data_IF_820846246301
#
_entry.id   IF_820846246301
#
_cell.length_a   1.000
_cell.length_b   1.000
_cell.length_c   1.000
_cell.angle_alpha   90.00
_cell.angle_beta   90.00
_cell.angle_gamma   90.00
#
_symmetry.space_group_name_H-M   'P 1'
#
loop_
_entity.id
_entity.type
_entity.pdbx_description
1 polymer ?
#
# COMPACT_ATOMS: atom_id res chain seq x y z
N UNK A 1 3.77 113.82 -113.78
CA UNK A 1 2.86 113.88 -112.66
C UNK A 1 3.61 113.17 -111.83
N UNK A 2 4.32 112.93 -110.73
CA UNK A 2 5.28 111.52 -110.31
C UNK A 2 4.79 111.84 -108.81
N UNK A 3 5.81 110.94 -107.56
CA UNK A 3 4.75 109.95 -107.41
C UNK A 3 4.79 109.91 -105.89
N UNK A 4 4.66 108.60 -105.13
CA UNK A 4 5.17 108.49 -103.61
C UNK A 4 4.04 107.88 -102.87
N UNK A 5 4.15 107.41 -101.59
CA UNK A 5 4.65 106.79 -100.70
C UNK A 5 4.02 105.72 -100.28
N UNK A 6 4.70 104.88 -100.09
CA UNK A 6 4.67 103.36 -98.83
C UNK A 6 3.82 103.68 -97.56
N UNK A 7 3.42 102.63 -96.97
CA UNK A 7 3.56 103.01 -95.43
C UNK A 7 3.47 101.09 -94.97
N UNK A 8 4.32 100.82 -93.92
CA UNK A 8 4.64 99.92 -93.49
C UNK A 8 3.58 99.78 -92.11
N UNK A 9 2.99 98.49 -92.22
CA UNK A 9 2.45 97.80 -91.08
C UNK A 9 3.18 97.04 -90.38
N UNK A 10 3.86 97.57 -89.31
CA UNK A 10 5.19 97.14 -88.25
C UNK A 10 4.96 95.67 -88.13
N UNK A 11 5.93 94.56 -88.32
CA UNK A 11 5.98 93.38 -88.00
C UNK A 11 6.08 93.46 -85.96
N UNK A 12 6.20 94.05 -85.35
CA UNK A 12 6.17 94.60 -83.86
C UNK A 12 4.89 94.70 -83.46
N UNK A 13 3.40 95.21 -84.38
CA UNK A 13 1.97 94.77 -83.47
C UNK A 13 1.72 93.26 -83.74
N UNK A 14 2.02 92.84 -84.95
CA UNK A 14 1.65 90.78 -85.46
C UNK A 14 2.51 90.29 -84.23
N UNK A 15 3.35 90.44 -84.26
CA UNK A 15 4.39 89.64 -83.10
C UNK A 15 3.85 89.67 -81.01
N UNK A 16 3.29 91.22 -81.02
CA UNK A 16 2.93 91.52 -80.07
C UNK A 16 1.53 91.35 -79.95
N UNK A 17 0.37 90.60 -80.71
CA UNK A 17 -0.78 90.37 -80.68
C UNK A 17 -0.98 88.98 -80.72
N UNK A 18 0.56 87.96 -81.43
CA UNK A 18 0.66 87.09 -81.54
C UNK A 18 1.16 86.42 -79.94
N UNK A 19 2.25 87.24 -79.36
CA UNK A 19 2.13 86.79 -78.01
C UNK A 19 1.15 87.19 -76.85
N UNK A 20 0.17 88.14 -77.09
CA UNK A 20 -0.76 87.81 -76.35
C UNK A 20 -1.88 86.94 -76.49
N UNK A 21 -2.08 86.52 -77.63
CA UNK A 21 -2.70 85.68 -77.82
C UNK A 21 -2.27 84.07 -77.39
N UNK A 22 -0.97 84.33 -77.44
CA UNK A 22 -0.42 82.70 -76.43
C UNK A 22 -0.40 82.71 -74.87
N UNK A 23 -0.15 84.00 -74.75
CA UNK A 23 -0.54 84.44 -73.14
C UNK A 23 -1.65 84.14 -72.70
N UNK A 24 -2.59 84.46 -73.26
CA UNK A 24 -3.72 84.36 -73.69
C UNK A 24 -4.50 82.20 -72.93
N UNK A 25 -3.65 82.08 -74.44
CA UNK A 25 -4.03 80.59 -73.98
C UNK A 25 -3.40 79.84 -73.03
N UNK A 26 -2.60 80.34 -72.64
CA UNK A 26 -1.21 79.66 -71.50
C UNK A 26 -2.35 79.71 -70.32
N UNK A 27 -2.66 81.45 -70.17
CA UNK A 27 -3.93 81.35 -69.01
C UNK A 27 -4.79 80.50 -68.57
N UNK A 28 -5.46 80.37 -70.36
CA UNK A 28 -7.14 79.71 -70.48
C UNK A 28 -6.38 78.10 -69.79
N UNK A 29 -5.48 77.57 -70.25
CA UNK A 29 -5.02 76.04 -69.84
C UNK A 29 -4.72 76.04 -68.49
N UNK A 30 -4.31 76.58 -67.80
CA UNK A 30 -3.49 76.82 -66.30
C UNK A 30 -4.80 76.80 -65.49
N UNK A 31 -5.74 77.61 -66.47
CA UNK A 31 -7.50 77.95 -65.74
C UNK A 31 -7.76 76.82 -65.57
N UNK A 32 -8.21 75.95 -66.63
CA UNK A 32 -8.82 74.29 -67.38
C UNK A 32 -8.29 73.50 -66.38
N UNK A 33 -6.84 73.10 -66.45
CA UNK A 33 -6.01 71.89 -65.47
C UNK A 33 -6.23 72.36 -63.65
N UNK A 34 -6.28 73.74 -63.18
CA UNK A 34 -6.41 74.13 -62.05
C UNK A 34 -7.97 74.07 -61.21
N UNK A 35 -8.87 74.34 -62.62
CA UNK A 35 -10.47 73.94 -62.15
C UNK A 35 -10.48 72.48 -62.26
N UNK A 36 -10.27 71.51 -63.02
CA UNK A 36 -9.94 70.69 -63.01
C UNK A 36 -9.86 69.85 -61.79
N UNK A 37 -8.21 70.28 -61.41
CA UNK A 37 -7.70 69.94 -59.74
C UNK A 37 -8.54 70.15 -58.99
N UNK A 38 -9.49 71.27 -58.78
CA UNK A 38 -10.29 71.78 -57.56
C UNK A 38 -11.87 70.43 -57.71
N UNK A 39 -11.87 70.26 -59.38
CA UNK A 39 -12.83 69.48 -59.29
C UNK A 39 -12.60 68.03 -59.13
N UNK A 40 -11.68 67.42 -59.03
CA UNK A 40 -10.97 65.90 -58.67
C UNK A 40 -10.76 66.57 -56.97
N UNK A 41 -10.40 67.41 -56.36
CA UNK A 41 -10.58 67.51 -55.17
C UNK A 41 -11.60 67.49 -54.24
N UNK A 42 -12.87 68.35 -54.85
CA UNK A 42 -13.56 68.44 -54.35
C UNK A 42 -14.99 67.33 -54.68
N UNK A 43 -14.20 66.75 -55.59
CA UNK A 43 -15.12 64.87 -56.20
C UNK A 43 -15.73 64.21 -55.14
N UNK A 44 -16.61 64.49 -54.05
CA UNK A 44 -17.39 63.79 -53.17
C UNK A 44 -17.75 62.65 -54.40
N UNK A 45 -17.38 61.77 -53.35
CA UNK A 45 -18.04 59.95 -54.01
C UNK A 45 -19.80 59.99 -54.43
N UNK A 46 -20.17 59.60 -55.09
CA UNK A 46 -21.57 59.30 -55.61
C UNK A 46 -22.27 58.90 -54.40
N UNK A 47 -23.34 59.08 -54.16
CA UNK A 47 -24.34 58.10 -53.20
C UNK A 47 -24.46 56.60 -52.97
N UNK A 48 -24.44 56.16 -55.01
CA UNK A 48 -24.09 54.88 -54.44
C UNK A 48 -23.30 53.98 -54.19
N UNK A 49 -21.47 54.61 -54.74
CA UNK A 49 -20.36 54.37 -54.48
C UNK A 49 -20.44 54.12 -53.12
N UNK A 50 -20.77 54.85 -52.08
CA UNK A 50 -21.39 54.98 -50.74
C UNK A 50 -21.94 53.63 -50.18
N UNK A 51 -23.00 53.31 -50.97
CA UNK A 51 -23.78 52.46 -50.37
C UNK A 51 -23.33 51.45 -50.93
N UNK A 52 -22.50 51.20 -51.46
CA UNK A 52 -21.74 49.60 -51.87
C UNK A 52 -21.07 49.25 -51.30
N UNK A 53 -19.86 50.72 -50.80
CA UNK A 53 -19.17 50.47 -50.07
C UNK A 53 -19.60 50.08 -48.18
N UNK A 54 -20.82 50.69 -48.48
CA UNK A 54 -20.78 50.03 -47.10
C UNK A 54 -21.60 48.73 -46.89
N UNK A 55 -22.12 48.57 -47.88
CA UNK A 55 -22.56 47.25 -48.22
C UNK A 55 -21.80 46.40 -48.27
N UNK A 56 -20.78 46.48 -48.42
CA UNK A 56 -19.41 45.42 -48.35
C UNK A 56 -18.91 45.51 -46.97
N UNK A 57 -19.01 46.54 -46.12
CA UNK A 57 -17.84 46.85 -44.80
C UNK A 57 -18.95 45.66 -43.92
N UNK A 58 -20.43 46.21 -44.44
CA UNK A 58 -21.59 45.37 -43.50
C UNK A 58 -21.83 43.68 -43.59
N UNK A 59 -20.99 42.94 -44.90
CA UNK A 59 -20.88 41.77 -45.08
C UNK A 59 -19.52 41.43 -44.04
N UNK A 60 -18.27 42.32 -44.45
CA UNK A 60 -17.24 42.02 -43.90
C UNK A 60 -17.26 41.98 -42.16
N UNK A 61 -17.98 42.66 -41.77
CA UNK A 61 -18.42 42.68 -40.37
C UNK A 61 -19.07 42.04 -40.06
N UNK A 62 -20.12 41.26 -40.46
CA UNK A 62 -21.08 39.92 -40.04
C UNK A 62 -20.07 38.97 -40.20
N UNK A 63 -19.46 38.62 -41.44
CA UNK A 63 -18.34 37.35 -41.50
C UNK A 63 -17.55 38.00 -39.99
N UNK A 64 -16.94 38.97 -40.06
CA UNK A 64 -15.68 39.02 -38.83
C UNK A 64 -16.44 38.90 -37.37
N UNK A 65 -17.78 38.85 -37.19
CA UNK A 65 -18.61 38.38 -36.49
C UNK A 65 -18.89 36.69 -35.84
N UNK A 66 -19.13 36.29 -37.04
CA UNK A 66 -19.29 34.88 -36.88
C UNK A 66 -17.62 33.87 -37.07
N UNK A 67 -16.85 34.51 -37.29
CA UNK A 67 -15.10 34.47 -37.05
C UNK A 67 -14.83 34.34 -35.48
N UNK A 68 -14.87 35.23 -35.02
CA UNK A 68 -15.07 35.55 -33.36
C UNK A 68 -15.71 34.43 -32.42
N UNK A 69 -16.77 34.54 -32.89
CA UNK A 69 -17.92 33.94 -32.40
C UNK A 69 -17.35 32.13 -32.09
N UNK A 70 -17.07 31.79 -32.99
CA UNK A 70 -16.57 30.41 -33.56
C UNK A 70 -14.86 30.33 -32.78
N UNK A 71 -14.18 31.11 -32.86
CA UNK A 71 -12.79 31.66 -32.41
C UNK A 71 -13.28 31.31 -30.66
N UNK A 72 -14.20 32.36 -29.75
CA UNK A 72 -14.64 31.86 -28.35
C UNK A 72 -14.89 30.09 -28.35
N UNK A 73 -16.10 29.97 -29.05
CA UNK A 73 -16.25 28.34 -29.07
C UNK A 73 -15.62 27.85 -28.94
N UNK A 74 -14.63 28.01 -29.97
CA UNK A 74 -13.44 26.84 -29.74
C UNK A 74 -12.19 26.86 -28.80
N UNK A 75 -11.81 28.42 -28.13
CA UNK A 75 -11.58 28.39 -26.76
C UNK A 75 -11.75 27.60 -25.47
N UNK A 76 -13.17 28.06 -25.43
CA UNK A 76 -13.99 27.40 -24.87
C UNK A 76 -13.47 25.90 -24.44
N UNK A 77 -13.89 24.94 -25.58
CA UNK A 77 -13.73 23.97 -25.95
C UNK A 77 -12.50 23.31 -25.15
N UNK A 78 -11.35 24.34 -26.13
CA UNK A 78 -9.77 23.87 -25.72
C UNK A 78 -9.78 24.18 -24.35
N UNK A 79 -10.48 24.63 -23.56
CA UNK A 79 -10.32 25.23 -22.14
C UNK A 79 -11.08 24.00 -20.95
N UNK A 80 -11.93 23.68 -21.49
CA UNK A 80 -12.36 22.61 -21.13
C UNK A 80 -12.04 21.10 -20.88
N UNK A 81 -11.72 20.93 -22.30
CA UNK A 81 -10.87 19.40 -22.53
C UNK A 81 -9.56 19.61 -21.50
N UNK A 82 -8.99 20.84 -21.01
CA UNK A 82 -7.58 20.77 -20.44
C UNK A 82 -8.29 20.93 -19.12
N UNK A 83 -8.95 20.93 -18.51
CA UNK A 83 -9.46 21.31 -16.97
C UNK A 83 -10.59 19.84 -16.84
N UNK A 84 -11.00 18.74 -18.05
CA UNK A 84 -11.25 17.54 -18.03
C UNK A 84 -9.94 16.04 -17.89
N UNK A 85 -9.05 16.67 -18.23
CA UNK A 85 -7.83 15.86 -18.73
C UNK A 85 -7.07 16.46 -16.97
N UNK A 86 -6.71 17.34 -16.48
CA UNK A 86 -6.54 17.49 -15.61
C UNK A 86 -6.97 16.65 -14.17
N UNK A 87 -8.64 16.96 -14.37
CA UNK A 87 -9.44 15.78 -13.27
C UNK A 87 -9.14 14.73 -12.99
N UNK A 88 -9.11 13.94 -14.72
CA UNK A 88 -8.75 12.56 -14.88
C UNK A 88 -7.35 12.34 -14.25
N UNK A 89 -6.24 12.89 -14.27
CA UNK A 89 -4.76 12.89 -14.09
C UNK A 89 -5.30 12.99 -12.29
N UNK A 90 -5.72 14.26 -11.79
CA UNK A 90 -5.74 13.71 -10.52
C UNK A 90 -6.62 12.48 -9.73
N UNK A 91 -7.46 12.52 -10.07
CA UNK A 91 -8.59 11.16 -10.05
C UNK A 91 -7.30 9.53 -10.16
N UNK A 92 -6.74 9.41 -10.47
CA UNK A 92 -5.53 8.57 -10.97
C UNK A 92 -4.29 8.68 -10.32
N UNK A 93 -4.18 9.78 -10.24
CA UNK A 93 -2.77 9.83 -8.93
C UNK A 93 -3.54 9.73 -6.95
N UNK A 94 -4.51 10.20 -7.12
CA UNK A 94 -5.37 10.06 -5.76
C UNK A 94 -5.18 8.28 -5.73
N UNK A 95 -6.06 7.61 -6.81
CA UNK A 95 -6.32 5.96 -6.75
C UNK A 95 -4.85 5.46 -6.21
N UNK A 96 -3.49 5.92 -7.31
CA UNK A 96 -2.55 5.21 -7.10
C UNK A 96 -1.81 5.51 -5.95
N UNK A 97 -2.39 6.19 -5.14
CA UNK A 97 -1.58 6.77 -3.45
C UNK A 97 -2.40 6.08 -2.65
N UNK A 98 -3.70 5.94 -2.58
CA UNK A 98 -4.69 5.00 -1.86
C UNK A 98 -3.59 3.58 -1.69
N UNK A 99 -3.60 2.97 -2.78
CA UNK A 99 -3.50 1.84 -3.31
C UNK A 99 -1.58 1.05 -2.55
N UNK A 100 -1.00 2.18 -2.85
CA UNK A 100 0.59 2.16 -2.20
C UNK A 100 0.62 2.42 -1.01
N UNK A 101 -0.43 2.82 0.11
CA UNK A 101 -0.38 3.10 1.60
C UNK A 101 -1.40 1.73 1.68
N UNK A 102 -2.22 1.28 1.14
CA UNK A 102 -2.79 -0.14 2.11
C UNK A 102 -1.63 -0.95 1.47
N UNK A 103 -0.78 -1.00 0.43
CA UNK A 103 0.48 -2.40 0.28
C UNK A 103 1.28 -1.76 0.95
N UNK A 104 1.83 -0.43 1.45
CA UNK A 104 2.72 -0.38 2.38
C UNK A 104 2.32 -0.71 4.00
N UNK A 105 1.03 -0.66 4.17
CA UNK A 105 0.10 -1.18 5.75
C UNK A 105 0.46 -2.48 5.56
N UNK A 106 0.25 -3.44 4.17
CA UNK A 106 -0.24 -4.70 4.57
C UNK A 106 1.55 -5.11 4.56
N UNK A 107 2.51 -4.77 4.21
CA UNK A 107 3.84 -4.89 4.39
C UNK A 107 4.34 -4.38 5.47
N UNK A 108 4.37 -3.70 6.31
CA UNK A 108 4.58 -2.95 7.42
C UNK A 108 3.41 -4.50 8.18
N UNK A 109 2.46 -4.88 8.00
CA UNK A 109 1.46 -6.03 9.04
C UNK A 109 2.56 -7.29 9.13
N UNK A 110 2.42 -7.63 7.70
CA UNK A 110 3.65 -8.92 7.39
C UNK A 110 5.17 -8.84 7.78
N UNK A 111 5.64 -7.90 7.82
CA UNK A 111 7.01 -7.85 8.98
C UNK A 111 6.66 -7.68 10.51
N UNK A 112 5.64 -6.71 11.01
CA UNK A 112 5.24 -7.36 12.34
C UNK A 112 4.79 -8.87 12.80
N UNK A 113 4.33 -9.32 12.18
CA UNK A 113 4.20 -10.54 12.50
C UNK A 113 4.65 -11.65 11.95
N UNK A 114 5.81 -11.56 11.44
CA UNK A 114 6.79 -12.29 10.81
C UNK A 114 7.88 -11.69 12.18
N UNK A 115 8.19 -10.71 12.48
CA UNK A 115 8.98 -10.74 13.79
C UNK A 115 8.59 -10.71 15.16
N UNK A 116 7.62 -11.25 15.36
CA UNK A 116 6.95 -11.31 16.53
C UNK A 116 6.52 -13.09 16.26
N UNK A 117 6.29 -13.57 15.68
CA UNK A 117 6.42 -14.83 15.64
C UNK A 117 4.54 -15.26 15.53
N UNK A 118 4.07 -14.59 14.89
CA UNK A 118 2.35 -14.63 15.15
C UNK A 118 1.90 -15.26 14.26
N UNK A 119 1.12 -16.14 14.50
CA UNK A 119 0.85 -17.11 13.56
C UNK A 119 -0.41 -16.75 12.81
N UNK A 120 -0.78 -16.54 11.65
CA UNK A 120 -1.89 -15.86 10.86
C UNK A 120 -2.99 -16.45 11.02
N UNK A 121 -4.30 -16.53 10.93
CA UNK A 121 -5.37 -16.97 11.39
C UNK A 121 -6.10 -18.12 10.05
N UNK A 122 -5.45 -18.51 8.97
CA UNK A 122 -5.63 -19.25 8.40
C UNK A 122 -4.40 -20.72 9.52
N UNK A 123 -3.45 -20.22 9.15
CA UNK A 123 -2.30 -21.40 9.42
C UNK A 123 -2.77 -22.30 11.06
N UNK A 124 -3.21 -21.45 12.29
CA UNK A 124 -3.65 -21.25 13.32
C UNK A 124 -4.94 -22.09 13.23
N UNK A 125 -5.73 -21.74 12.49
CA UNK A 125 -7.14 -22.83 12.24
C UNK A 125 -6.78 -24.13 11.83
N UNK A 126 -5.93 -24.37 10.78
CA UNK A 126 -5.51 -25.37 10.74
C UNK A 126 -4.61 -26.57 11.70
N UNK A 127 -3.79 -26.18 12.90
CA UNK A 127 -3.39 -26.12 13.89
C UNK A 127 -3.85 -26.77 14.72
N UNK A 128 -5.34 -25.82 15.25
CA UNK A 128 -6.51 -26.24 16.26
C UNK A 128 -7.46 -27.29 15.41
N UNK A 129 -7.16 -27.47 14.34
CA UNK A 129 -8.36 -28.53 13.83
C UNK A 129 -7.75 -29.95 13.91
N UNK A 130 -6.57 -29.49 14.74
CA UNK A 130 -6.09 -31.18 15.26
C UNK A 130 -6.25 -31.45 16.85
N UNK A 131 -7.14 -30.60 17.17
CA UNK A 131 -7.04 -30.82 18.44
C UNK A 131 -7.83 -32.56 18.98
N UNK A 132 -6.75 -32.80 19.91
CA UNK A 132 -7.39 -33.83 20.79
C UNK A 132 -7.20 -33.90 22.03
N UNK A 133 -7.89 -34.75 22.57
CA UNK A 133 -8.38 -34.69 24.24
C UNK A 133 -7.29 -35.54 24.72
N UNK A 134 -6.18 -35.20 25.61
CA UNK A 134 -5.18 -35.69 26.37
C UNK A 134 -6.02 -35.81 27.54
N UNK A 135 -5.93 -36.79 27.95
CA UNK A 135 -5.99 -37.02 29.45
C UNK A 135 -4.92 -37.87 30.03
N UNK A 136 -4.42 -37.80 31.21
CA UNK A 136 -3.43 -38.52 31.99
C UNK A 136 -3.18 -39.84 32.74
N UNK A 137 -2.59 -40.38 32.56
CA UNK A 137 -2.64 -41.83 33.05
C UNK A 137 -1.79 -42.30 34.56
N UNK A 138 -2.93 -42.09 35.28
CA UNK A 138 -2.54 -42.65 36.95
C UNK A 138 -1.68 -43.38 37.06
N UNK A 139 -1.27 -44.55 36.42
CA UNK A 139 -0.33 -45.43 36.69
C UNK A 139 0.98 -45.23 36.45
N UNK A 140 1.02 -44.05 35.18
CA UNK A 140 2.52 -43.22 35.02
C UNK A 140 2.69 -42.34 35.83
N UNK A 141 1.96 -41.98 36.32
CA UNK A 141 1.98 -40.62 37.70
C UNK A 141 3.39 -41.18 38.47
N UNK A 142 4.24 -40.27 38.88
CA UNK A 142 5.53 -40.02 40.00
C UNK A 142 4.45 -40.20 41.31
N UNK A 143 4.89 -40.56 42.23
CA UNK A 143 3.97 -40.69 43.61
C UNK A 143 3.77 -39.66 44.20
N UNK A 144 4.78 -38.74 44.08
CA UNK A 144 4.45 -37.32 44.45
C UNK A 144 3.68 -36.17 43.81
N UNK A 145 3.04 -37.20 42.85
CA UNK A 145 1.62 -36.17 42.12
C UNK A 145 0.50 -36.82 42.46
N UNK A 146 -0.67 -36.18 42.55
CA UNK A 146 -2.48 -36.50 41.98
C UNK A 146 -2.54 -35.88 40.76
N UNK A 147 -3.85 -37.19 40.33
CA UNK A 147 -4.33 -36.72 38.78
C UNK A 147 -5.64 -36.74 39.87
N UNK A 148 -6.27 -35.64 38.84
CA UNK A 148 -7.85 -35.35 38.98
C UNK A 148 -8.36 -36.68 38.48
N UNK A 149 -9.26 -36.75 38.84
CA UNK A 149 -10.40 -37.99 38.60
C UNK A 149 -10.52 -37.78 36.90
N UNK A 150 -10.89 -37.04 36.78
CA UNK A 150 -11.53 -37.11 35.11
C UNK A 150 -10.09 -36.63 34.02
N UNK A 151 -8.99 -36.59 34.80
CA UNK A 151 -7.33 -36.57 34.19
C UNK A 151 -7.21 -35.72 33.19
N UNK A 152 -7.38 -34.58 33.47
CA UNK A 152 -7.20 -33.00 33.24
C UNK A 152 -6.44 -32.54 34.00
N UNK A 153 -6.22 -32.47 34.96
CA UNK A 153 -5.54 -31.58 36.04
C UNK A 153 -4.57 -32.73 36.70
N UNK A 154 -3.06 -32.43 37.00
CA UNK A 154 -2.09 -32.69 37.52
C UNK A 154 -1.29 -31.62 38.87
N UNK A 155 -1.37 -32.25 39.55
CA UNK A 155 -0.80 -31.15 41.20
C UNK A 155 0.42 -32.06 41.47
N UNK A 156 1.18 -31.36 42.41
CA UNK A 156 2.43 -32.02 43.01
C UNK A 156 1.91 -31.70 44.22
N UNK A 157 1.89 -32.73 45.35
CA UNK A 157 1.79 -33.45 46.85
C UNK A 157 2.54 -33.86 47.45
N UNK A 158 3.83 -34.10 47.10
CA UNK A 158 5.07 -34.82 47.64
C UNK A 158 5.77 -34.01 48.31
N UNK A 159 6.73 -34.58 49.41
CA UNK A 159 7.69 -33.78 49.93
C UNK A 159 8.72 -33.02 48.50
N UNK A 160 8.93 -31.86 48.53
CA UNK A 160 9.94 -31.05 48.01
C UNK A 160 11.21 -31.82 47.77
N UNK A 161 11.55 -32.46 46.38
CA UNK A 161 12.38 -33.22 45.90
C UNK A 161 13.20 -32.31 44.72
N UNK A 162 14.62 -32.98 44.62
CA UNK A 162 15.28 -32.25 43.65
C UNK A 162 15.00 -33.03 42.10
N UNK A 163 14.58 -34.15 42.38
CA UNK A 163 13.57 -34.36 41.31
C UNK A 163 12.63 -33.89 40.39
N UNK A 164 12.17 -33.95 39.34
CA UNK A 164 11.27 -33.63 38.01
C UNK A 164 9.97 -34.55 38.03
N UNK A 165 9.25 -34.37 39.39
CA UNK A 165 8.38 -35.43 39.16
C UNK A 165 7.00 -35.62 37.83
N UNK A 166 7.08 -36.51 36.94
CA UNK A 166 5.94 -36.55 35.56
C UNK A 166 4.94 -37.28 35.94
N UNK A 167 3.99 -37.23 34.60
CA UNK A 167 2.71 -37.40 34.94
C UNK A 167 2.85 -38.27 32.61
N UNK A 168 2.51 -39.32 32.40
CA UNK A 168 1.90 -39.06 30.49
C UNK A 168 0.94 -38.71 30.80
N UNK A 169 0.69 -38.36 29.27
CA UNK A 169 -0.57 -38.79 28.35
C UNK A 169 -0.67 -40.24 28.92
N UNK A 170 -2.15 -40.89 28.04
CA UNK A 170 -2.67 -41.66 28.46
C UNK A 170 -2.53 -42.89 27.19
N UNK A 171 -2.62 -41.84 26.07
CA UNK A 171 -2.46 -42.00 24.67
C UNK A 171 -1.36 -41.59 24.18
N UNK A 172 -0.53 -42.43 23.67
CA UNK A 172 1.15 -42.09 22.41
C UNK A 172 0.76 -41.95 21.01
N UNK A 173 1.09 -41.14 20.61
CA UNK A 173 0.78 -40.84 19.21
C UNK A 173 2.00 -41.55 18.25
N UNK A 174 1.81 -42.12 17.34
CA UNK A 174 2.36 -42.76 16.29
C UNK A 174 2.26 -42.61 15.09
N UNK A 175 1.31 -41.44 14.57
CA UNK A 175 1.55 -40.71 13.37
C UNK A 175 0.57 -39.55 13.01
N UNK A 176 -0.28 -38.90 12.37
CA UNK A 176 -0.81 -37.86 12.18
C UNK A 176 -0.07 -36.49 12.80
N UNK A 177 -1.06 -35.43 13.05
CA UNK A 177 -1.23 -34.15 13.55
C UNK A 177 -2.07 -34.11 14.63
N UNK A 178 -1.48 -33.75 15.97
CA UNK A 178 -2.11 -33.57 17.16
C UNK A 178 -1.86 -32.12 17.71
N UNK A 179 -3.09 -31.33 18.31
CA UNK A 179 -2.65 -30.50 19.26
C UNK A 179 -3.40 -30.77 20.90
N UNK A 180 -2.48 -30.13 21.32
CA UNK A 180 -3.30 -29.85 22.46
C UNK A 180 -2.92 -28.73 23.77
N UNK A 181 -3.66 -28.31 24.61
CA UNK A 181 -3.16 -27.24 25.45
C UNK A 181 -3.11 -26.92 27.01
N UNK A 182 -2.14 -26.69 27.46
CA UNK A 182 -1.87 -26.82 29.02
C UNK A 182 -1.68 -25.53 29.68
N UNK A 183 -2.58 -25.20 29.77
CA UNK A 183 -2.44 -23.95 31.45
C UNK A 183 -1.63 -24.50 32.55
N UNK A 184 -0.67 -23.27 32.34
CA UNK A 184 0.61 -23.49 33.48
C UNK A 184 0.34 -22.03 34.59
N UNK A 185 -0.64 -21.24 34.21
CA UNK A 185 -1.03 -20.10 34.79
C UNK A 185 0.37 -19.34 35.30
N UNK A 186 0.68 -18.75 36.15
CA UNK A 186 1.67 -17.94 36.88
C UNK A 186 2.61 -18.67 37.03
N UNK A 187 2.75 -20.01 37.02
CA UNK A 187 3.43 -21.36 37.45
C UNK A 187 5.18 -21.02 36.83
N UNK A 188 5.82 -21.05 37.93
CA UNK A 188 7.17 -20.72 37.17
C UNK A 188 8.39 -21.93 37.23
N UNK A 189 7.91 -23.33 37.59
CA UNK A 189 8.40 -23.94 37.69
C UNK A 189 7.58 -25.02 36.89
N UNK A 190 7.89 -25.85 35.95
CA UNK A 190 7.18 -27.07 35.28
C UNK A 190 8.17 -27.51 34.18
N UNK A 191 7.40 -28.78 33.64
CA UNK A 191 7.86 -29.31 32.12
C UNK A 191 6.91 -29.61 31.46
N UNK A 192 6.79 -29.54 29.91
CA UNK A 192 6.07 -29.86 28.81
C UNK A 192 6.53 -30.46 27.89
N UNK A 193 5.66 -31.42 26.99
CA UNK A 193 6.86 -32.13 25.89
C UNK A 193 6.19 -33.35 25.57
N UNK A 194 7.08 -33.91 25.08
CA UNK A 194 6.77 -35.07 24.46
C UNK A 194 7.92 -36.35 25.08
N UNK A 195 7.50 -37.80 25.53
CA UNK A 195 8.95 -38.15 25.54
C UNK A 195 8.33 -39.91 24.89
N UNK A 196 9.72 -40.84 24.59
CA UNK A 196 9.57 -42.05 23.62
C UNK A 196 9.23 -43.27 24.47
N UNK A 197 8.75 -42.83 26.22
CA UNK A 197 9.40 -43.72 27.31
C UNK A 197 7.80 -44.04 27.75
N UNK A 198 7.35 -45.20 27.71
CA UNK A 198 6.10 -44.79 27.83
C UNK A 198 5.49 -45.28 29.51
N UNK A 199 6.43 -45.28 30.21
CA UNK A 199 6.34 -45.95 31.42
C UNK A 199 7.12 -44.75 32.63
N UNK A 200 7.46 -43.72 32.15
CA UNK A 200 8.23 -42.43 32.91
C UNK A 200 7.75 -41.52 34.02
N UNK A 201 8.50 -41.52 35.00
CA UNK A 201 7.62 -40.95 36.34
C UNK A 201 8.73 -39.84 36.79
N UNK A 202 9.72 -39.50 36.15
CA UNK A 202 10.44 -38.14 36.76
C UNK A 202 11.22 -37.96 35.56
N UNK A 203 11.51 -36.50 35.07
CA UNK A 203 12.25 -36.32 33.86
C UNK A 203 13.65 -36.60 34.02
N UNK A 204 14.40 -37.05 33.20
CA UNK A 204 15.73 -37.74 33.01
C UNK A 204 16.71 -36.54 33.54
N UNK A 205 17.98 -36.32 33.46
CA UNK A 205 19.12 -35.86 32.88
C UNK A 205 19.30 -35.88 31.64
N UNK A 206 19.17 -36.81 31.22
CA UNK A 206 19.79 -37.31 29.51
C UNK A 206 18.65 -37.03 29.02
N UNK A 207 18.57 -35.94 27.82
CA UNK A 207 17.34 -35.47 26.74
C UNK A 207 17.01 -36.67 26.12
N UNK A 208 17.28 -37.74 26.13
CA UNK A 208 18.07 -39.10 24.89
C UNK A 208 16.12 -39.31 25.01
N UNK A 209 15.64 -39.13 23.68
CA UNK A 209 13.97 -39.79 23.46
C UNK A 209 12.89 -38.42 24.04
N UNK A 210 13.56 -37.39 24.15
CA UNK A 210 12.57 -36.41 25.17
C UNK A 210 12.70 -34.70 23.83
N UNK A 211 11.59 -34.60 23.70
CA UNK A 211 11.44 -32.61 23.93
C UNK A 211 10.89 -31.83 24.32
N UNK A 212 11.63 -31.30 25.14
CA UNK A 212 10.90 -30.95 26.58
C UNK A 212 11.36 -29.07 26.23
N UNK A 213 10.31 -28.02 26.65
CA UNK A 213 10.11 -27.21 27.11
C UNK A 213 9.76 -26.69 29.00
N UNK A 214 10.87 -26.37 29.47
CA UNK A 214 10.53 -26.18 30.44
C UNK A 214 10.58 -24.61 31.51
N UNK A 215 10.21 -24.58 32.32
CA UNK A 215 10.79 -22.98 33.64
C UNK A 215 11.13 -23.54 34.45
N UNK A 216 12.36 -23.29 35.10
CA UNK A 216 12.79 -23.40 36.52
C UNK A 216 13.11 -22.32 37.23
N UNK A 217 12.66 -22.23 38.96
CA UNK A 217 13.01 -21.38 39.59
C UNK A 217 13.69 -20.17 39.46
N UNK A 218 14.99 -21.15 38.94
CA UNK A 218 16.15 -19.91 39.08
C UNK A 218 16.14 -19.20 37.91
N UNK A 219 15.76 -19.52 36.72
CA UNK A 219 15.13 -18.51 35.42
C UNK A 219 15.03 -17.19 35.96
N UNK A 220 15.44 -16.11 35.24
CA UNK A 220 14.78 -14.79 35.01
C UNK A 220 13.44 -14.84 34.52
N UNK A 221 12.70 -13.79 34.77
CA UNK A 221 11.48 -13.50 34.46
C UNK A 221 11.07 -13.74 32.92
N UNK A 222 10.24 -14.28 32.36
CA UNK A 222 9.67 -14.74 31.11
C UNK A 222 10.98 -15.46 30.37
N UNK A 223 11.79 -16.24 31.55
CA UNK A 223 13.19 -16.88 30.46
C UNK A 223 12.78 -18.53 30.50
N UNK A 224 12.76 -19.21 29.75
CA UNK A 224 12.50 -20.43 29.11
C UNK A 224 13.41 -21.74 28.47
N UNK A 225 13.83 -22.94 29.10
CA UNK A 225 14.75 -23.73 28.30
C UNK A 225 13.54 -24.84 27.64
N UNK A 226 14.64 -24.91 26.28
CA UNK A 226 13.52 -25.94 24.85
C UNK A 226 15.44 -26.99 25.01
N UNK A 227 14.66 -28.77 25.66
CA UNK A 227 16.35 -29.29 25.53
C UNK A 227 15.41 -30.86 25.01
N UNK A 228 16.09 -31.43 24.05
CA UNK A 228 16.32 -32.79 23.42
C UNK A 228 17.43 -33.06 23.30
N UNK A 229 17.74 -34.46 22.93
CA UNK A 229 19.04 -34.69 22.24
C UNK A 229 19.68 -33.93 21.42
N UNK A 230 19.40 -33.24 20.44
CA UNK A 230 20.29 -32.09 19.68
C UNK A 230 20.79 -31.17 20.33
N UNK A 231 20.70 -30.96 21.88
CA UNK A 231 20.79 -29.98 22.75
C UNK A 231 19.57 -29.09 23.29
N UNK A 232 20.28 -28.01 24.84
CA UNK A 232 19.32 -27.04 25.25
C UNK A 232 19.45 -25.90 24.30
N UNK A 233 18.46 -25.22 24.12
CA UNK A 233 17.93 -23.51 24.51
C UNK A 233 17.70 -23.07 24.90
N UNK A 234 18.46 -21.78 25.39
CA UNK A 234 17.68 -20.82 26.24
C UNK A 234 16.86 -19.86 25.50
N UNK A 235 15.69 -19.34 25.66
CA UNK A 235 15.08 -18.52 25.42
C UNK A 235 14.32 -17.35 26.24
N UNK A 236 13.84 -16.79 25.71
CA UNK A 236 12.67 -15.51 26.31
C UNK A 236 12.06 -14.94 25.74
N UNK A 237 10.98 -14.50 26.51
CA UNK A 237 8.92 -14.06 25.77
C UNK A 237 8.85 -13.07 26.04
N UNK A 238 9.29 -12.16 25.17
CA UNK A 238 8.31 -10.78 25.48
C UNK A 238 7.00 -10.15 26.60
N UNK A 239 6.13 -11.86 26.45
CA UNK A 239 5.71 -11.49 28.17
C UNK A 239 4.99 -12.78 28.41
N UNK A 240 4.69 -13.06 29.65
CA UNK A 240 4.38 -14.62 30.26
C UNK A 240 3.60 -15.26 29.70
N UNK A 241 3.38 -16.64 28.89
CA UNK A 241 2.80 -17.04 28.35
C UNK A 241 1.83 -18.34 29.26
N UNK A 242 0.53 -18.34 29.89
CA UNK A 242 -0.48 -18.81 30.66
C UNK A 242 -0.69 -19.91 30.07
N UNK A 243 -0.85 -20.04 29.06
CA UNK A 243 -1.89 -21.58 28.35
C UNK A 243 -0.59 -21.52 26.72
N UNK A 244 -0.43 -23.09 27.05
CA UNK A 244 0.67 -23.22 26.13
C UNK A 244 0.38 -24.36 24.79
N UNK A 245 0.19 -24.03 24.00
CA UNK A 245 -0.57 -24.83 22.68
C UNK A 245 0.89 -25.38 22.71
N UNK A 246 0.92 -26.94 22.56
CA UNK A 246 1.78 -28.01 21.56
C UNK A 246 0.75 -28.43 20.48
N UNK A 247 1.46 -28.59 19.63
CA UNK A 247 1.65 -28.99 18.34
C UNK A 247 2.58 -29.93 17.61
N UNK A 248 1.60 -31.44 17.74
CA UNK A 248 3.17 -32.28 16.88
C UNK A 248 2.33 -32.32 15.71
N UNK A 249 3.75 -32.69 14.71
CA UNK A 249 3.18 -33.10 13.35
C UNK A 249 3.96 -34.45 13.14
N UNK A 250 3.64 -35.13 13.73
CA UNK A 250 4.49 -36.81 13.66
C UNK A 250 4.96 -37.02 12.22
N UNK A 251 4.66 -37.07 11.12
CA UNK A 251 5.36 -37.32 9.83
C UNK A 251 6.67 -36.68 9.46
N UNK A 252 6.24 -35.44 9.89
CA UNK A 252 7.17 -34.19 9.60
C UNK A 252 7.88 -33.45 10.30
N UNK A 253 8.06 -34.73 11.65
CA UNK A 253 9.02 -34.77 12.55
C UNK A 253 9.31 -33.25 13.20
N UNK A 254 7.75 -32.46 13.38
CA UNK A 254 7.90 -31.33 14.51
C UNK A 254 7.10 -31.25 15.77
N UNK A 255 7.63 -31.13 16.21
CA UNK A 255 6.65 -30.39 18.24
C UNK A 255 7.03 -28.64 18.40
N UNK A 256 6.09 -28.30 17.84
CA UNK A 256 6.00 -26.95 17.95
C UNK A 256 5.42 -26.57 19.36
N UNK A 257 5.38 -25.24 19.83
CA UNK A 257 4.96 -24.45 21.02
C UNK A 257 4.47 -23.56 20.79
N UNK A 258 3.37 -22.77 21.43
CA UNK A 258 2.96 -21.58 20.44
C UNK A 258 2.58 -21.18 22.16
N UNK A 259 2.12 -19.42 22.46
CA UNK A 259 0.98 -18.78 23.23
C UNK A 259 -0.37 -19.36 22.82
N UNK A 260 -1.24 -19.81 23.28
CA UNK A 260 -2.59 -20.14 22.72
C UNK A 260 -3.34 -18.93 22.42
N UNK A 261 -3.11 -17.77 23.16
CA UNK A 261 -3.95 -16.90 23.90
C UNK A 261 -3.79 -15.87 23.04
N UNK A 262 -2.19 -15.74 22.50
CA UNK A 262 -1.70 -14.46 21.57
C UNK A 262 -1.22 -15.09 20.29
N UNK A 263 -1.70 -16.48 20.06
CA UNK A 263 -1.22 -17.64 18.71
C UNK A 263 -0.04 -17.24 18.08
N UNK A 264 0.81 -16.76 19.09
CA UNK A 264 2.41 -16.67 18.83
C UNK A 264 3.01 -17.91 19.05
N UNK A 265 4.14 -18.23 17.88
CA UNK A 265 4.80 -18.75 17.80
C UNK A 265 6.26 -18.81 19.16
N UNK A 266 6.46 -20.25 19.60
CA UNK A 266 7.43 -20.15 20.59
C UNK A 266 8.53 -20.35 20.65
N UNK A 267 8.42 -21.95 20.28
CA UNK A 267 9.47 -22.89 19.69
C UNK A 267 9.49 -24.23 18.97
N UNK A 268 10.11 -24.63 18.07
CA UNK A 268 9.85 -26.19 17.38
C UNK A 268 10.51 -26.49 17.32
N UNK A 269 10.87 -27.55 17.89
CA UNK A 269 12.03 -28.81 17.59
C UNK A 269 11.37 -30.03 15.90
N UNK A 270 12.54 -29.66 15.64
CA UNK A 270 12.66 -30.82 14.32
C UNK A 270 13.83 -31.98 14.32
N UNK A 271 12.66 -32.78 13.80
CA UNK A 271 14.10 -34.01 13.90
C UNK A 271 12.73 -35.16 13.65
N UNK A 272 13.58 -36.08 13.34
CA UNK A 272 12.42 -37.79 13.53
C UNK A 272 12.27 -38.13 14.46
N UNK A 273 10.51 -38.50 15.21
CA UNK A 273 10.01 -39.28 16.07
C UNK A 273 10.73 -41.27 15.80
N UNK A 274 11.64 -41.36 17.00
CA UNK A 274 11.70 -42.66 16.79
C UNK A 274 11.19 -43.95 17.06
N UNK A 275 9.43 -43.81 16.88
CA UNK A 275 8.30 -44.81 17.55
C UNK A 275 7.08 -43.74 17.80
N UNK A 276 6.56 -44.01 19.02
CA UNK A 276 5.62 -43.46 19.55
C UNK A 276 6.08 -42.45 20.75
N UNK A 277 5.26 -41.58 20.41
CA UNK A 277 5.94 -40.36 22.03
C UNK A 277 4.49 -40.15 22.46
N UNK A 278 4.80 -40.31 23.52
CA UNK A 278 3.77 -40.02 24.69
C UNK A 278 3.98 -38.09 24.96
N UNK A 279 2.52 -37.30 25.54
CA UNK A 279 2.67 -36.05 25.66
C UNK A 279 3.20 -36.44 27.46
N UNK A 280 3.93 -35.44 27.95
CA UNK A 280 4.72 -35.51 29.45
C UNK A 280 4.25 -34.21 29.85
N UNK A 281 4.16 -34.37 31.44
CA UNK A 281 3.77 -33.56 32.05
C UNK A 281 4.32 -33.59 33.38
N UNK A 282 4.99 -31.75 33.48
CA UNK A 282 5.40 -32.05 35.45
C UNK A 282 5.28 -30.86 35.93
N UNK A 283 4.42 -30.91 36.87
CA UNK A 283 4.08 -29.66 37.64
C UNK A 283 4.95 -29.01 38.71
N UNK A 284 6.02 -29.83 38.36
CA UNK A 284 7.68 -29.65 39.33
C UNK A 284 7.16 -30.06 40.49
N UNK A 285 8.57 -29.46 41.49
CA UNK A 285 8.42 -30.06 42.57
C UNK A 285 8.36 -29.11 43.78
N UNK A 286 7.42 -28.04 43.27
CA UNK A 286 7.89 -26.70 44.67
C UNK A 286 6.83 -25.98 44.57
N UNK A 287 5.60 -26.06 44.03
CA UNK A 287 4.29 -25.49 43.75
C UNK A 287 3.19 -26.14 44.51
N UNK A 288 2.27 -25.56 44.99
CA UNK A 288 1.04 -25.81 44.92
C UNK A 288 -0.22 -25.46 43.42
N UNK A 289 0.13 -25.30 42.66
CA UNK A 289 -0.89 -24.73 42.02
C UNK A 289 -0.55 -25.96 40.63
N UNK A 290 -1.86 -26.85 40.01
CA UNK A 290 -1.31 -27.80 39.26
C UNK A 290 -1.42 -27.46 37.63
N UNK A 291 -0.99 -27.88 36.87
CA UNK A 291 -1.45 -27.83 35.35
C UNK A 291 -2.28 -28.53 34.71
N UNK A 292 -2.98 -27.56 34.31
CA UNK A 292 -4.53 -28.31 33.72
C UNK A 292 -4.36 -28.56 31.85
N UNK A 293 -5.20 -29.31 31.50
CA UNK A 293 -5.04 -30.32 30.15
C UNK A 293 -6.54 -29.84 29.85
N UNK A 294 -6.41 -29.02 28.24
CA UNK A 294 -7.97 -28.78 27.92
C UNK A 294 -7.33 -29.04 25.83
#
# INVERSE_FOLDING_TARGET
MAPLHQSEVSFEAVLFVSVAAFMILVVMILLCVRRRGYEELQREPSSEELQEQLNSLKRENERLRREKEDLQMNYDTLKMEKVKADFEEFQRKTNTLKMEKVKADFEEFQRKTNTCGYVLGKEWKTITEARVNVTLDPSTASLSLTVSEDGSEVKFTGKRSAEWPSVLGREGFTSGRHYWEVEVGEKYNWVLGVSTHPDEKSIPEKPEGYWLVRRTKKMLSKSYRAVSQSGDQTFKLEKVCKVWGVYLDWKEGRLSFYNAETKVHIHTFEGSFPGQVYPIFSPGSNGSRSLIIH
#
